data_IF_735037791501
#
_entry.id   IF_735037791501
#
_cell.length_a   1.000
_cell.length_b   1.000
_cell.length_c   1.000
_cell.angle_alpha   90.00
_cell.angle_beta   90.00
_cell.angle_gamma   90.00
#
_symmetry.space_group_name_H-M   'P 1'
#
loop_
_entity.id
_entity.type
_entity.pdbx_description
1 polymer ?
#
# COMPACT_ATOMS: atom_id res chain seq x y z
N UNK A 1 -19.60 24.94 -22.18
CA UNK A 1 -21.17 26.20 -22.95
C UNK A 1 -20.86 27.50 -22.09
N UNK A 2 -21.82 27.82 -22.89
CA UNK A 2 -21.78 29.38 -22.37
C UNK A 2 -23.01 29.30 -20.56
N UNK A 3 -22.72 30.52 -20.13
CA UNK A 3 -23.51 30.09 -18.70
C UNK A 3 -25.41 30.40 -18.65
N UNK A 4 -25.69 30.54 -20.11
CA UNK A 4 -27.13 31.10 -20.32
C UNK A 4 -27.59 29.95 -20.80
N UNK A 5 -26.76 29.33 -21.52
CA UNK A 5 -27.22 27.84 -22.17
C UNK A 5 -27.13 26.50 -21.67
N UNK A 6 -26.27 26.54 -20.57
CA UNK A 6 -26.53 26.07 -19.15
C UNK A 6 -27.74 26.02 -18.59
N UNK A 7 -27.92 27.05 -18.54
CA UNK A 7 -29.25 27.20 -17.51
C UNK A 7 -30.60 27.35 -18.48
N UNK A 8 -30.35 27.45 -19.59
CA UNK A 8 -31.59 27.05 -20.25
C UNK A 8 -31.96 25.32 -20.60
N UNK A 9 -30.55 24.69 -20.53
CA UNK A 9 -30.23 23.42 -20.53
C UNK A 9 -30.97 22.49 -19.19
N UNK A 10 -30.73 23.49 -18.52
CA UNK A 10 -30.69 22.45 -16.85
C UNK A 10 -32.29 22.77 -16.42
N UNK A 11 -33.29 23.94 -17.11
CA UNK A 11 -34.36 24.32 -16.86
C UNK A 11 -35.27 22.95 -17.58
N UNK A 12 -35.16 22.92 -19.03
CA UNK A 12 -35.43 21.87 -19.99
C UNK A 12 -35.32 20.42 -19.46
N UNK A 13 -34.21 20.49 -18.34
CA UNK A 13 -34.41 18.86 -18.17
C UNK A 13 -35.06 19.24 -16.58
N UNK A 14 -35.34 19.93 -15.77
CA UNK A 14 -35.34 19.85 -14.33
C UNK A 14 -36.65 20.57 -14.26
N UNK A 15 -37.28 21.19 -15.06
CA UNK A 15 -38.44 21.76 -15.03
C UNK A 15 -38.50 23.23 -14.21
N UNK A 16 -37.09 23.43 -13.59
CA UNK A 16 -36.96 24.89 -12.58
C UNK A 16 -35.59 25.73 -12.91
N UNK A 17 -35.57 26.75 -12.47
CA UNK A 17 -34.28 27.25 -12.31
C UNK A 17 -33.11 26.64 -11.67
N UNK A 18 -31.80 26.71 -12.26
CA UNK A 18 -30.46 26.01 -11.47
C UNK A 18 -30.47 27.26 -9.63
N UNK A 19 -30.15 26.13 -8.73
CA UNK A 19 -29.62 26.81 -7.19
C UNK A 19 -28.37 27.49 -7.73
N UNK A 20 -27.79 27.84 -6.62
CA UNK A 20 -26.29 28.86 -6.53
C UNK A 20 -25.57 27.52 -6.33
N UNK A 21 -25.98 26.41 -5.54
CA UNK A 21 -24.98 25.35 -5.40
C UNK A 21 -25.12 24.74 -6.71
N UNK A 22 -26.20 24.53 -7.75
CA UNK A 22 -26.09 24.02 -8.84
C UNK A 22 -25.01 24.17 -9.75
N UNK A 23 -25.15 25.74 -9.70
CA UNK A 23 -24.86 26.97 -10.72
C UNK A 23 -23.03 26.91 -10.39
N UNK A 24 -22.64 26.69 -9.05
CA UNK A 24 -21.20 26.61 -8.34
C UNK A 24 -20.44 24.69 -8.80
N UNK A 25 -21.42 23.85 -8.61
CA UNK A 25 -21.35 22.39 -8.90
C UNK A 25 -20.75 22.40 -10.43
N UNK A 26 -21.71 23.08 -10.90
CA UNK A 26 -21.44 23.08 -12.72
C UNK A 26 -20.29 24.00 -12.99
N UNK A 27 -19.83 25.11 -12.62
CA UNK A 27 -18.60 25.58 -12.80
C UNK A 27 -17.68 25.08 -12.04
N UNK A 28 -17.28 24.08 -11.22
CA UNK A 28 -16.60 23.44 -10.63
C UNK A 28 -16.15 22.01 -11.31
N UNK A 29 -17.42 21.64 -11.99
CA UNK A 29 -17.05 20.83 -13.12
C UNK A 29 -16.41 21.40 -14.38
N UNK A 30 -16.70 22.31 -14.94
CA UNK A 30 -15.78 23.35 -15.94
C UNK A 30 -17.02 22.58 -17.17
N UNK A 31 -18.42 22.66 -16.69
CA UNK A 31 -19.36 22.10 -17.33
C UNK A 31 -19.59 23.69 -18.40
N UNK A 32 -19.59 24.77 -17.80
CA UNK A 32 -19.92 26.00 -18.24
C UNK A 32 -18.52 27.34 -18.33
N UNK A 33 -18.28 27.96 -18.85
CA UNK A 33 -17.34 29.23 -18.88
C UNK A 33 -18.22 30.28 -17.77
N UNK A 34 -17.33 30.83 -17.02
CA UNK A 34 -17.71 32.24 -16.01
C UNK A 34 -17.44 33.26 -16.97
N UNK A 35 -18.37 33.85 -17.55
CA UNK A 35 -18.40 34.84 -18.29
C UNK A 35 -17.94 36.29 -17.98
N UNK A 36 -16.70 37.34 -18.42
CA UNK A 36 -16.13 38.03 -18.27
C UNK A 36 -17.41 39.44 -18.29
N UNK A 37 -17.68 39.92 -17.16
CA UNK A 37 -18.74 41.02 -17.12
C UNK A 37 -18.42 42.30 -18.19
N UNK A 38 -19.81 42.87 -18.42
CA UNK A 38 -19.71 44.46 -17.82
C UNK A 38 -21.45 44.34 -17.14
N UNK A 39 -22.05 45.32 -16.15
CA UNK A 39 -22.69 45.55 -15.55
C UNK A 39 -23.92 46.72 -15.92
N UNK A 40 -25.27 46.74 -15.64
CA UNK A 40 -25.77 48.00 -15.04
C UNK A 40 -27.35 47.57 -15.58
N UNK A 41 -28.38 48.48 -14.86
CA UNK A 41 -28.99 48.18 -13.60
C UNK A 41 -30.23 47.97 -13.46
N UNK A 42 -30.85 47.69 -12.31
CA UNK A 42 -32.64 48.08 -11.92
C UNK A 42 -32.58 48.51 -10.19
N UNK A 43 -32.69 49.88 -10.01
CA UNK A 43 -33.55 50.56 -9.16
C UNK A 43 -33.52 50.23 -7.89
N UNK A 44 -33.36 50.85 -6.59
CA UNK A 44 -33.54 50.92 -5.24
C UNK A 44 -35.26 51.75 -5.17
N UNK A 45 -35.61 51.14 -3.36
CA UNK A 45 -36.24 52.28 -2.58
C UNK A 45 -35.73 52.22 -1.57
N UNK A 46 -35.94 53.24 -0.97
CA UNK A 46 -35.14 54.24 0.62
C UNK A 46 -36.07 54.40 1.22
N UNK A 47 -35.90 54.56 2.84
CA UNK A 47 -36.20 55.57 3.61
C UNK A 47 -35.65 55.29 5.17
N UNK A 48 -35.59 56.57 5.59
CA UNK A 48 -34.46 56.83 7.01
C UNK A 48 -35.29 56.42 8.36
N UNK A 49 -35.24 56.87 9.63
CA UNK A 49 -34.68 57.80 10.66
C UNK A 49 -34.54 57.30 11.73
N UNK A 50 -34.03 58.26 13.24
CA UNK A 50 -33.44 58.95 13.22
C UNK A 50 -33.63 59.11 15.25
N UNK A 51 -32.14 58.75 16.18
CA UNK A 51 -31.79 59.66 17.26
C UNK A 51 -32.17 59.02 18.79
N UNK A 52 -31.33 59.34 19.40
CA UNK A 52 -31.18 59.32 20.95
C UNK A 52 -32.03 58.55 22.08
N UNK A 53 -31.74 58.61 22.94
CA UNK A 53 -30.97 59.47 24.54
C UNK A 53 -30.75 58.17 25.15
N UNK A 54 -30.16 58.79 26.74
CA UNK A 54 -29.97 58.08 27.95
C UNK A 54 -30.89 57.86 29.37
N UNK A 55 -30.66 57.94 30.58
CA UNK A 55 -30.22 56.22 31.13
C UNK A 55 -31.25 56.34 32.52
N UNK A 56 -31.19 55.04 33.17
CA UNK A 56 -31.45 54.27 34.33
C UNK A 56 -31.74 52.96 34.35
N UNK A 57 -31.02 52.05 35.49
CA UNK A 57 -30.96 51.05 36.08
C UNK A 57 -32.59 50.07 36.85
N UNK A 58 -32.88 49.22 36.89
CA UNK A 58 -32.86 48.09 38.02
C UNK A 58 -34.23 47.33 37.31
N UNK A 59 -33.67 45.96 37.29
CA UNK A 59 -34.37 45.29 37.23
C UNK A 59 -35.51 43.82 36.88
N UNK A 60 -35.50 43.00 36.41
CA UNK A 60 -36.05 41.62 35.99
C UNK A 60 -37.51 41.29 35.72
N UNK A 61 -37.27 39.78 34.77
CA UNK A 61 -38.30 39.11 34.12
C UNK A 61 -38.46 39.14 32.35
N UNK A 62 -38.16 38.50 31.99
CA UNK A 62 -38.71 37.77 30.55
C UNK A 62 -39.73 38.13 30.15
N UNK A 63 -39.83 38.68 29.21
CA UNK A 63 -40.53 38.01 28.09
C UNK A 63 -40.32 38.48 26.20
N UNK A 64 -40.23 37.85 25.24
CA UNK A 64 -39.55 37.83 24.21
C UNK A 64 -38.98 39.10 23.01
N UNK A 65 -38.41 38.96 22.47
CA UNK A 65 -38.37 39.33 21.18
C UNK A 65 -38.29 40.83 20.95
N UNK A 66 -36.43 40.70 20.50
CA UNK A 66 -36.03 41.12 18.86
C UNK A 66 -34.34 40.84 19.37
N UNK A 67 -33.62 40.26 18.10
CA UNK A 67 -33.02 40.73 17.48
C UNK A 67 -31.80 41.67 17.79
N UNK A 68 -31.12 41.12 17.68
CA UNK A 68 -29.32 42.03 17.31
C UNK A 68 -28.32 40.75 16.76
N UNK A 69 -27.63 41.73 15.99
CA UNK A 69 -26.75 41.35 14.48
C UNK A 69 -26.06 40.10 14.82
N UNK A 70 -25.98 38.75 14.42
CA UNK A 70 -24.92 38.17 14.14
C UNK A 70 -23.76 38.84 13.45
N UNK A 71 -22.27 39.16 13.68
CA UNK A 71 -21.42 39.37 12.35
C UNK A 71 -21.23 38.97 11.51
N UNK A 72 -21.65 39.02 10.48
CA UNK A 72 -21.47 37.61 9.43
C UNK A 72 -19.99 38.48 9.20
N UNK A 73 -18.90 37.58 9.73
CA UNK A 73 -17.83 37.58 8.73
C UNK A 73 -18.23 36.11 7.58
N UNK A 74 -17.26 36.43 6.39
CA UNK A 74 -17.71 35.27 5.28
C UNK A 74 -16.98 34.05 5.78
N UNK A 75 -17.94 32.93 5.80
CA UNK A 75 -17.77 31.42 6.15
C UNK A 75 -17.07 31.20 5.11
N UNK A 76 -15.55 30.96 5.08
CA UNK A 76 -15.26 30.32 4.35
C UNK A 76 -15.62 28.46 4.28
N UNK A 77 -16.26 28.35 3.15
CA UNK A 77 -16.69 27.08 2.97
C UNK A 77 -15.67 25.78 3.62
N UNK A 78 -16.80 25.36 4.96
CA UNK A 78 -15.77 24.27 5.83
C UNK A 78 -15.14 23.04 5.22
N UNK A 79 -15.79 22.73 3.79
CA UNK A 79 -15.22 21.71 3.31
C UNK A 79 -13.61 22.63 2.96
N UNK A 80 -13.33 23.42 2.61
CA UNK A 80 -11.32 23.65 1.67
C UNK A 80 -11.00 24.01 2.85
N UNK A 81 -11.24 24.32 3.95
CA UNK A 81 -10.51 24.54 5.56
C UNK A 81 -9.76 23.55 6.10
N UNK A 82 -11.06 22.27 5.69
CA UNK A 82 -10.81 20.59 6.69
C UNK A 82 -9.91 19.98 5.35
N UNK A 83 -10.02 20.40 4.10
CA UNK A 83 -9.09 19.73 3.15
C UNK A 83 -7.57 20.13 3.06
N UNK A 84 -7.49 21.26 3.44
CA UNK A 84 -6.25 22.28 3.17
C UNK A 84 -5.49 21.72 4.43
N UNK A 85 -6.42 21.78 5.86
CA UNK A 85 -5.70 21.52 7.04
C UNK A 85 -5.20 19.95 7.29
N UNK A 86 -5.85 19.33 6.69
CA UNK A 86 -5.57 17.98 6.61
C UNK A 86 -4.10 17.81 5.33
N UNK A 87 -4.50 18.24 4.54
CA UNK A 87 -3.11 18.28 3.29
C UNK A 87 -1.82 18.49 4.63
N UNK A 88 -2.08 20.11 5.32
CA UNK A 88 -0.60 20.44 6.03
C UNK A 88 -0.66 19.06 7.03
N UNK A 89 -2.02 19.25 7.61
CA UNK A 89 -0.91 17.81 8.95
C UNK A 89 -0.77 16.54 8.27
N UNK A 90 -0.98 16.26 7.01
CA UNK A 90 -0.50 15.11 6.56
C UNK A 90 1.23 15.02 6.24
N UNK A 91 1.80 16.51 5.49
CA UNK A 91 2.80 16.80 5.08
C UNK A 91 3.31 17.24 6.20
N UNK A 92 3.31 17.77 7.47
CA UNK A 92 3.56 17.47 8.29
C UNK A 92 3.99 16.31 9.12
N UNK A 93 3.03 15.37 9.03
CA UNK A 93 3.70 14.04 10.01
C UNK A 93 4.58 13.01 8.70
N UNK A 94 4.33 13.53 7.62
CA UNK A 94 5.72 12.86 6.42
C UNK A 94 6.49 13.42 6.81
N UNK A 95 7.38 14.79 7.01
CA UNK A 95 8.48 15.43 6.65
C UNK A 95 9.38 15.01 8.11
N UNK A 96 8.21 14.73 9.42
CA UNK A 96 8.75 14.64 10.65
C UNK A 96 9.29 13.06 10.52
N UNK A 97 7.85 12.16 9.94
CA UNK A 97 8.26 10.56 9.36
C UNK A 97 10.00 10.60 8.81
N UNK A 98 10.03 11.11 7.97
CA UNK A 98 11.26 10.91 6.82
C UNK A 98 12.63 11.51 7.73
N UNK A 99 12.73 12.48 8.32
CA UNK A 99 13.53 13.55 9.27
C UNK A 99 13.74 11.79 10.54
N UNK A 100 13.00 11.50 10.89
CA UNK A 100 13.36 9.99 11.59
C UNK A 100 13.52 8.89 11.38
N UNK A 101 12.70 9.08 10.05
CA UNK A 101 13.44 7.67 9.41
C UNK A 101 15.13 7.80 9.16
N UNK A 102 15.50 8.83 8.78
CA UNK A 102 16.97 9.28 8.31
C UNK A 102 18.01 8.90 9.88
N UNK A 103 17.31 9.68 11.06
CA UNK A 103 18.07 9.37 11.97
C UNK A 103 18.21 7.89 12.58
N UNK A 104 17.27 7.33 12.48
CA UNK A 104 16.86 5.75 12.97
C UNK A 104 17.96 4.82 12.09
N UNK A 105 17.69 5.05 10.66
CA UNK A 105 18.77 4.56 9.83
C UNK A 105 20.52 4.67 10.22
N UNK A 106 20.52 5.73 10.67
CA UNK A 106 22.29 6.29 11.09
C UNK A 106 22.31 5.69 12.57
N UNK A 107 21.20 5.56 13.27
CA UNK A 107 21.48 5.39 14.58
C UNK A 107 20.77 4.54 15.12
N UNK A 108 20.04 3.10 14.93
CA UNK A 108 19.08 2.56 14.97
C UNK A 108 19.02 1.64 15.98
N UNK A 109 19.56 2.46 17.12
CA UNK A 109 19.18 2.50 19.06
C UNK A 109 19.41 3.42 19.93
N UNK A 110 18.93 4.41 19.26
CA UNK A 110 18.88 5.87 19.80
C UNK A 110 17.42 5.92 20.42
N UNK A 111 17.00 5.79 21.85
CA UNK A 111 15.38 5.98 22.23
C UNK A 111 15.21 7.19 22.80
N UNK A 112 14.99 8.02 21.93
CA UNK A 112 14.99 9.39 22.46
C UNK A 112 13.90 10.15 22.01
N UNK A 113 13.45 9.76 21.08
CA UNK A 113 12.41 10.68 20.34
C UNK A 113 11.18 9.77 20.47
N UNK A 114 9.59 10.88 20.78
CA UNK A 114 8.96 10.45 21.13
C UNK A 114 7.36 9.33 20.46
N UNK A 115 7.90 9.98 19.21
CA UNK A 115 7.47 9.37 18.10
C UNK A 115 7.59 7.91 17.79
N UNK A 116 9.23 7.12 18.24
CA UNK A 116 9.91 6.13 17.81
C UNK A 116 8.51 4.96 17.88
N UNK A 117 7.69 5.07 18.38
CA UNK A 117 7.01 3.60 18.47
C UNK A 117 5.65 3.99 17.37
N UNK A 118 5.07 5.13 16.79
CA UNK A 118 4.57 5.46 15.88
C UNK A 118 5.41 5.46 14.67
N UNK A 119 6.22 5.92 14.55
CA UNK A 119 6.71 5.78 12.81
C UNK A 119 7.34 4.05 13.29
N UNK A 120 8.39 3.75 13.91
CA UNK A 120 8.45 2.76 13.98
C UNK A 120 7.42 1.49 13.45
N UNK A 121 6.49 1.19 13.94
CA UNK A 121 5.10 0.58 13.67
C UNK A 121 4.71 0.90 12.28
N UNK A 122 4.55 1.91 11.55
CA UNK A 122 4.48 2.50 10.65
C UNK A 122 5.40 2.01 9.48
N UNK A 123 6.98 2.03 9.67
CA UNK A 123 7.82 1.01 9.29
C UNK A 123 8.03 -0.34 8.92
N UNK A 124 7.84 -0.82 10.25
CA UNK A 124 7.58 -2.47 10.48
C UNK A 124 5.71 -2.64 9.61
N UNK A 125 5.30 -1.97 8.94
CA UNK A 125 3.93 -2.28 8.24
C UNK A 125 4.12 -1.84 6.96
N UNK A 126 4.81 -0.64 6.57
CA UNK A 126 5.49 -0.37 5.09
C UNK A 126 6.58 -1.91 4.41
N UNK A 127 7.52 -2.22 5.61
CA UNK A 127 8.18 -3.64 5.57
C UNK A 127 7.40 -4.33 4.76
N UNK A 128 6.67 -5.17 5.79
CA UNK A 128 5.88 -6.51 5.35
C UNK A 128 5.12 -6.03 4.04
N UNK A 129 4.67 -4.90 3.89
CA UNK A 129 3.41 -4.38 2.66
C UNK A 129 4.92 -4.50 1.14
N UNK A 130 5.83 -4.08 1.23
CA UNK A 130 7.34 -4.67 0.35
C UNK A 130 7.57 -5.73 0.40
N UNK A 131 7.75 -6.48 1.59
CA UNK A 131 7.98 -8.25 1.23
C UNK A 131 6.98 -8.85 0.71
N UNK A 132 5.85 -8.66 1.00
CA UNK A 132 4.76 -9.13 0.25
C UNK A 132 4.55 -8.52 -0.99
N UNK A 133 4.81 -7.16 -1.91
CA UNK A 133 5.05 -6.50 -2.60
C UNK A 133 6.02 -7.71 -3.76
N UNK A 134 7.42 -8.02 -2.83
CA UNK A 134 8.30 -8.35 -3.57
C UNK A 134 8.24 -10.27 -4.13
N UNK A 135 7.52 -10.37 -2.74
CA UNK A 135 7.84 -12.21 -3.25
C UNK A 135 6.40 -12.67 -4.34
N UNK A 136 5.76 -11.80 -4.39
CA UNK A 136 4.07 -11.77 -5.23
C UNK A 136 4.94 -11.15 -6.56
N UNK A 137 5.56 -10.01 -6.91
CA UNK A 137 5.68 -9.49 -8.16
C UNK A 137 6.81 -10.06 -8.66
N UNK A 138 7.62 -10.79 -7.74
CA UNK A 138 8.50 -11.46 -8.30
C UNK A 138 8.14 -12.81 -9.05
N UNK A 139 7.37 -13.80 -8.60
CA UNK A 139 6.37 -14.92 -9.04
C UNK A 139 5.29 -14.59 -10.56
N UNK A 140 4.79 -12.99 -9.83
CA UNK A 140 3.98 -12.60 -11.55
C UNK A 140 4.36 -12.01 -12.66
N UNK A 141 6.23 -11.18 -12.05
CA UNK A 141 6.94 -11.54 -13.46
C UNK A 141 7.38 -12.46 -14.04
N UNK A 142 7.76 -13.67 -13.30
CA UNK A 142 8.42 -14.81 -13.62
C UNK A 142 7.37 -15.69 -14.62
N UNK A 143 6.13 -15.91 -13.90
CA UNK A 143 5.28 -16.17 -14.93
C UNK A 143 4.81 -16.05 -16.01
N UNK A 144 4.78 -14.45 -16.27
CA UNK A 144 4.74 -13.93 -17.30
C UNK A 144 5.76 -13.78 -18.18
N UNK A 145 6.88 -13.81 -17.80
CA UNK A 145 8.10 -14.11 -18.93
C UNK A 145 7.99 -15.38 -19.54
N UNK A 146 7.40 -16.26 -19.17
CA UNK A 146 7.25 -17.66 -19.76
C UNK A 146 5.90 -17.46 -20.78
N UNK A 147 5.18 -16.78 -20.47
CA UNK A 147 3.53 -16.55 -21.15
C UNK A 147 3.89 -15.70 -22.02
N UNK A 148 4.29 -14.41 -22.09
CA UNK A 148 5.05 -13.76 -23.26
C UNK A 148 6.18 -14.28 -23.80
N UNK A 149 6.58 -15.29 -23.51
CA UNK A 149 7.81 -15.34 -24.37
C UNK A 149 7.11 -15.23 -26.15
N UNK A 150 8.28 -14.83 -27.15
CA UNK A 150 7.80 -14.56 -28.04
C UNK A 150 9.00 -14.47 -29.10
N UNK A 151 8.81 -14.14 -30.50
CA UNK A 151 10.01 -14.70 -31.58
C UNK A 151 9.53 -13.48 -32.15
N UNK A 152 10.60 -13.28 -33.41
CA UNK A 152 10.02 -12.01 -34.65
C UNK A 152 9.00 -12.63 -35.37
N UNK A 153 8.67 -13.65 -35.56
CA UNK A 153 7.56 -14.83 -36.41
C UNK A 153 6.19 -14.97 -35.95
N UNK A 154 6.38 -14.99 -34.49
CA UNK A 154 5.15 -15.38 -33.42
C UNK A 154 5.62 -15.57 -31.88
N UNK A 155 4.38 -15.65 -31.14
CA UNK A 155 4.53 -15.77 -29.55
C UNK A 155 3.38 -16.63 -29.33
N UNK A 156 3.23 -17.39 -28.30
CA UNK A 156 2.00 -17.67 -27.61
C UNK A 156 0.69 -17.43 -28.15
N UNK A 157 0.55 -15.90 -27.49
CA UNK A 157 -0.69 -14.98 -27.61
C UNK A 157 -1.41 -15.30 -29.08
N UNK A 158 -0.04 -15.34 -30.53
CA UNK A 158 -0.12 -14.96 -31.75
C UNK A 158 -0.70 -16.67 -32.06
N UNK A 159 0.20 -17.59 -31.29
CA UNK A 159 -0.01 -18.82 -31.98
C UNK A 159 -1.31 -19.95 -31.23
N UNK A 160 -1.57 -19.63 -30.09
CA UNK A 160 -2.86 -20.16 -29.82
C UNK A 160 -3.35 -19.32 -28.12
N UNK A 161 -3.93 -18.20 -28.75
CA UNK A 161 -4.62 -17.07 -28.05
C UNK A 161 -5.61 -17.64 -26.80
N UNK A 162 -6.40 -18.24 -26.86
CA UNK A 162 -7.11 -19.32 -25.82
C UNK A 162 -6.79 -19.67 -24.75
N UNK A 163 -5.38 -19.93 -24.88
CA UNK A 163 -4.21 -20.65 -24.17
C UNK A 163 -3.43 -19.36 -23.38
N UNK A 164 -3.16 -18.72 -24.12
CA UNK A 164 -2.65 -17.23 -23.61
C UNK A 164 -3.73 -16.83 -23.14
N UNK A 165 -4.93 -16.52 -23.00
CA UNK A 165 -5.90 -15.87 -22.26
C UNK A 165 -6.39 -16.25 -20.93
N UNK A 166 -6.25 -18.01 -20.86
CA UNK A 166 -6.15 -18.91 -19.97
C UNK A 166 -5.20 -18.80 -18.62
N UNK A 167 -3.71 -18.93 -19.37
CA UNK A 167 -2.49 -18.24 -18.78
C UNK A 167 -2.65 -17.13 -18.00
N UNK A 168 -2.68 -15.81 -18.85
CA UNK A 168 -3.16 -14.37 -18.14
C UNK A 168 -4.07 -14.36 -17.34
N UNK A 169 -5.38 -14.99 -17.56
CA UNK A 169 -6.24 -14.76 -16.48
C UNK A 169 -6.18 -14.82 -15.50
N UNK A 170 -5.48 -16.29 -15.55
CA UNK A 170 -5.04 -17.67 -14.04
C UNK A 170 -3.75 -16.35 -13.38
N UNK A 171 -2.58 -16.49 -13.78
CA UNK A 171 -1.61 -15.36 -13.19
C UNK A 171 -2.42 -14.29 -12.28
N UNK A 172 -2.92 -13.19 -13.08
CA UNK A 172 -3.93 -11.87 -12.52
C UNK A 172 -4.21 -12.36 -11.29
N UNK A 173 -5.47 -13.17 -11.67
CA UNK A 173 -6.31 -14.07 -10.62
C UNK A 173 -5.60 -14.39 -9.33
N UNK A 174 -4.56 -15.32 -9.19
CA UNK A 174 -3.78 -15.91 -8.29
C UNK A 174 -2.96 -15.12 -7.57
N UNK A 175 -2.43 -14.17 -8.37
CA UNK A 175 -0.86 -13.67 -8.08
C UNK A 175 -1.86 -11.86 -8.28
N UNK A 176 -2.66 -11.66 -7.80
CA UNK A 176 -3.75 -10.38 -7.54
C UNK A 176 -3.51 -9.56 -6.18
N UNK A 177 -4.62 -8.34 -6.43
CA UNK A 177 -4.56 -7.52 -4.92
C UNK A 177 -4.63 -8.51 -3.57
N UNK A 178 -5.53 -9.35 -4.04
CA UNK A 178 -6.07 -10.14 -2.63
C UNK A 178 -5.38 -11.60 -2.33
N UNK A 179 -4.20 -11.50 -2.89
CA UNK A 179 -3.26 -12.46 -2.15
C UNK A 179 -2.11 -11.47 -2.16
N UNK A 180 -1.64 -10.58 -2.29
CA UNK A 180 -0.36 -9.71 -2.25
C UNK A 180 -0.99 -9.34 -0.27
N UNK A 181 -2.76 -9.16 -0.31
CA UNK A 181 -3.15 -8.81 0.84
C UNK A 181 -3.10 -9.85 2.01
N UNK A 182 -3.09 -10.95 1.49
CA UNK A 182 -2.91 -12.23 2.16
C UNK A 182 -1.39 -12.73 3.02
N UNK A 183 -0.29 -12.14 1.94
CA UNK A 183 0.69 -12.26 2.15
C UNK A 183 1.23 -11.57 3.39
N UNK A 184 0.60 -9.97 3.00
CA UNK A 184 1.07 -9.02 3.64
C UNK A 184 0.57 -9.24 5.08
N UNK A 185 -0.69 -9.55 5.10
CA UNK A 185 -1.23 -9.83 6.80
C UNK A 185 -0.49 -11.07 7.52
N UNK A 186 -0.04 -11.97 6.83
CA UNK A 186 0.81 -13.46 7.27
C UNK A 186 2.23 -12.46 7.52
N UNK A 187 2.82 -11.41 6.77
CA UNK A 187 4.31 -11.07 7.35
C UNK A 187 4.23 -10.37 8.19
N UNK A 188 2.91 -9.11 8.17
CA UNK A 188 2.83 -8.12 8.97
C UNK A 188 2.44 -9.34 10.85
N UNK A 189 2.09 -10.30 10.67
CA UNK A 189 1.46 -11.06 11.83
C UNK A 189 2.95 -11.34 12.42
N UNK A 190 3.78 -12.12 11.71
CA UNK A 190 5.30 -12.40 11.95
C UNK A 190 6.42 -11.81 12.28
N UNK A 191 6.32 -10.67 11.69
CA UNK A 191 7.08 -8.92 12.26
C UNK A 191 5.98 -8.19 13.45
N UNK A 192 5.13 -8.56 13.67
CA UNK A 192 4.29 -8.26 14.93
C UNK A 192 4.32 -8.79 16.10
N UNK A 193 4.66 -10.21 15.62
CA UNK A 193 5.04 -11.42 16.89
C UNK A 193 6.74 -11.24 17.24
N UNK A 194 7.88 -11.40 16.02
CA UNK A 194 8.89 -11.06 16.58
C UNK A 194 9.28 -9.68 17.02
N UNK A 195 8.71 -8.39 16.97
CA UNK A 195 9.39 -7.26 17.66
C UNK A 195 8.00 -7.28 19.27
N UNK A 196 6.69 -8.00 19.32
CA UNK A 196 6.39 -8.53 20.51
C UNK A 196 7.27 -9.25 21.57
N UNK A 197 6.95 -10.29 21.30
CA UNK A 197 7.82 -11.62 21.86
C UNK A 197 9.02 -10.50 22.94
N UNK A 198 10.17 -10.13 22.43
CA UNK A 198 10.76 -9.33 23.40
C UNK A 198 10.57 -8.35 24.29
N UNK A 199 9.11 -7.63 23.41
CA UNK A 199 9.03 -6.16 24.66
C UNK A 199 8.43 -6.84 26.10
N UNK A 200 7.77 -8.07 25.65
CA UNK A 200 6.89 -9.21 26.42
C UNK A 200 7.87 -9.53 27.75
N UNK A 201 8.79 -9.98 27.30
CA UNK A 201 10.13 -10.94 27.97
C UNK A 201 10.64 -9.89 28.54
N UNK A 202 11.32 -9.01 28.19
CA UNK A 202 11.57 -7.84 28.97
C UNK A 202 11.28 -7.14 30.43
N UNK A 203 12.23 -7.10 31.48
CA UNK A 203 11.73 -6.95 33.02
C UNK A 203 12.03 -5.57 33.22
N UNK A 204 12.77 -4.71 32.29
CA UNK A 204 13.07 -3.04 32.59
C UNK A 204 11.92 -2.75 33.24
N UNK A 205 11.89 -1.67 34.05
CA UNK A 205 11.14 -0.63 34.42
C UNK A 205 10.34 0.19 33.47
N UNK A 206 10.49 -0.07 32.47
CA UNK A 206 10.20 0.82 31.44
C UNK A 206 8.46 0.05 31.05
N UNK A 207 7.68 1.33 30.44
CA UNK A 207 6.36 1.14 29.57
C UNK A 207 6.45 0.05 28.79
N UNK A 208 5.23 -0.57 28.21
CA UNK A 208 4.86 -1.53 26.83
C UNK A 208 5.69 -0.65 25.60
N UNK A 209 4.86 0.61 25.59
CA UNK A 209 5.09 1.71 24.60
C UNK A 209 6.90 2.28 23.95
N UNK A 210 7.35 1.89 25.22
CA UNK A 210 8.99 2.61 25.18
C UNK A 210 9.52 1.45 25.20
N UNK A 211 9.51 0.11 25.99
CA UNK A 211 10.19 -1.01 25.21
C UNK A 211 9.84 -1.55 23.96
N UNK A 212 8.68 -1.55 23.24
CA UNK A 212 8.34 -1.99 21.91
C UNK A 212 8.54 -0.89 20.99
N UNK A 213 8.80 0.38 21.32
CA UNK A 213 9.28 1.52 20.52
C UNK A 213 10.83 1.56 20.12
N UNK A 214 11.59 0.98 21.54
CA UNK A 214 13.12 0.93 21.63
C UNK A 214 13.39 -0.56 20.17
N UNK A 215 12.77 -1.38 20.16
CA UNK A 215 12.75 -2.28 19.49
C UNK A 215 12.37 -2.00 17.73
N UNK A 216 11.23 -1.04 17.76
CA UNK A 216 11.02 -0.81 16.31
C UNK A 216 11.65 0.40 15.95
N UNK A 217 13.04 0.64 16.59
CA UNK A 217 14.00 1.23 15.93
C UNK A 217 14.82 0.83 15.26
N UNK A 218 14.96 -0.29 14.86
CA UNK A 218 15.59 -1.78 13.82
C UNK A 218 14.84 -1.45 12.66
N UNK A 219 13.26 -1.34 12.65
CA UNK A 219 12.22 -1.35 11.77
C UNK A 219 12.78 -0.75 10.25
N UNK A 220 13.10 0.26 10.52
CA UNK A 220 13.50 1.13 9.08
C UNK A 220 15.03 0.23 8.38
N UNK A 221 15.77 -0.52 9.31
CA UNK A 221 16.69 -1.48 8.20
C UNK A 221 16.01 -2.23 7.49
N UNK A 222 15.23 -2.79 7.98
CA UNK A 222 13.96 -4.18 7.77
C UNK A 222 13.45 -3.57 6.79
N UNK A 223 12.57 -2.35 6.57
CA UNK A 223 12.00 -1.29 5.66
C UNK A 223 13.22 -1.45 4.34
N UNK A 224 14.33 -0.76 4.34
CA UNK A 224 15.08 -0.44 3.39
C UNK A 224 15.72 -1.92 2.64
N UNK A 225 15.96 -2.69 3.28
CA UNK A 225 16.02 -4.08 3.00
C UNK A 225 14.85 -4.49 2.12
N UNK A 226 13.85 -4.52 2.62
CA UNK A 226 13.12 -4.63 1.93
C UNK A 226 12.09 -3.84 0.35
N UNK A 227 12.50 -2.59 0.36
CA UNK A 227 12.66 -1.63 -0.40
C UNK A 227 13.37 -2.17 -1.68
N UNK A 228 14.64 -2.89 -1.37
CA UNK A 228 15.93 -3.33 -2.26
C UNK A 228 15.30 -4.78 -2.82
N UNK A 229 14.57 -5.03 -2.16
CA UNK A 229 13.43 -6.74 -2.50
C UNK A 229 13.30 -6.36 -3.30
N UNK A 230 12.32 -5.60 -2.93
CA UNK A 230 11.03 -5.31 -3.90
C UNK A 230 11.76 -4.38 -5.25
N UNK A 231 12.45 -4.08 -5.23
CA UNK A 231 13.37 -3.36 -6.45
C UNK A 231 13.93 -4.09 -7.49
N UNK A 232 14.64 -5.54 -6.69
CA UNK A 232 15.26 -6.34 -7.42
C UNK A 232 14.12 -7.20 -7.96
N UNK A 233 13.05 -7.33 -7.73
CA UNK A 233 12.13 -7.77 -8.69
C UNK A 233 11.62 -7.34 -10.62
N UNK A 234 12.13 -6.11 -10.13
CA UNK A 234 12.03 -5.62 -11.83
C UNK A 234 13.13 -5.92 -12.51
N UNK A 235 14.12 -6.75 -12.23
CA UNK A 235 15.08 -6.87 -12.94
C UNK A 235 14.85 -8.09 -14.09
N UNK A 236 13.48 -8.93 -13.06
CA UNK A 236 12.86 -10.17 -13.99
C UNK A 236 11.77 -9.33 -14.95
N UNK A 237 12.30 -9.47 -16.42
CA UNK A 237 11.41 -8.93 -17.16
C UNK A 237 10.16 -9.74 -17.43
N UNK A 238 8.91 -9.17 -17.68
CA UNK A 238 7.61 -9.78 -17.69
C UNK A 238 7.27 -10.18 -19.14
N UNK A 239 8.27 -10.06 -19.86
CA UNK A 239 8.32 -10.60 -21.81
C UNK A 239 9.84 -10.86 -22.34
N UNK A 240 9.86 -11.97 -22.92
CA UNK A 240 11.09 -12.25 -23.68
C UNK A 240 11.43 -12.18 -24.99
N UNK A 241 11.98 -11.66 -25.68
CA UNK A 241 12.49 -12.46 -27.27
C UNK A 241 13.40 -13.45 -27.01
N UNK A 242 13.40 -14.85 -28.19
CA UNK A 242 14.07 -15.79 -27.76
C UNK A 242 13.69 -16.05 -29.25
N UNK A 243 15.00 -17.37 -29.15
CA UNK A 243 14.80 -18.42 -30.91
C UNK A 243 13.51 -18.97 -30.32
N UNK A 244 13.20 -19.10 -32.07
CA UNK A 244 12.16 -20.02 -32.01
C UNK A 244 12.11 -21.05 -31.97
N UNK A 245 12.76 -22.02 -31.90
CA UNK A 245 13.49 -23.40 -31.61
C UNK A 245 12.77 -23.55 -30.01
N UNK A 246 13.09 -22.47 -29.34
CA UNK A 246 12.78 -22.58 -28.27
C UNK A 246 10.69 -22.31 -27.64
N UNK A 247 9.99 -21.33 -28.59
CA UNK A 247 9.25 -21.08 -28.57
C UNK A 247 7.87 -21.97 -29.00
N UNK A 248 8.75 -22.88 -29.97
CA UNK A 248 8.02 -23.89 -30.88
C UNK A 248 7.92 -25.17 -29.75
N UNK A 249 8.97 -25.01 -28.92
CA UNK A 249 9.05 -26.30 -28.38
C UNK A 249 8.22 -25.99 -26.68
N UNK A 250 8.09 -24.87 -26.78
CA UNK A 250 7.28 -24.97 -25.67
C UNK A 250 5.90 -24.64 -25.67
N UNK A 251 5.58 -24.22 -27.00
CA UNK A 251 4.13 -24.11 -27.94
C UNK A 251 3.50 -26.20 -27.90
N UNK A 252 4.32 -26.64 -28.35
CA UNK A 252 4.22 -27.95 -28.44
C UNK A 252 4.31 -28.90 -27.06
N UNK A 253 4.94 -28.24 -26.50
CA UNK A 253 4.76 -29.07 -24.66
C UNK A 253 3.45 -28.51 -24.40
N UNK A 254 3.19 -27.10 -24.17
CA UNK A 254 1.74 -27.02 -23.39
C UNK A 254 0.77 -27.48 -24.49
N UNK A 255 0.61 -27.91 -25.42
CA UNK A 255 -0.29 -28.46 -26.30
C UNK A 255 -0.53 -29.79 -26.34
N UNK A 256 0.68 -30.98 -26.06
CA UNK A 256 1.08 -32.01 -25.86
C UNK A 256 1.06 -32.10 -24.64
N UNK A 257 0.59 -31.35 -23.26
CA UNK A 257 0.54 -31.35 -21.93
C UNK A 257 -1.10 -31.47 -21.67
N UNK A 258 -2.23 -31.36 -23.18
CA UNK A 258 -3.28 -31.09 -22.96
C UNK A 258 -4.13 -30.59 -21.69
N UNK A 259 -3.13 -29.55 -21.11
CA UNK A 259 -3.83 -28.80 -19.91
C UNK A 259 -3.58 -29.20 -18.78
N UNK A 260 -2.41 -30.58 -18.77
CA UNK A 260 -1.76 -31.41 -17.16
C UNK A 260 -0.70 -30.11 -17.18
N UNK A 261 -0.79 -29.49 -15.62
CA UNK A 261 -0.13 -28.99 -15.02
C UNK A 261 1.29 -29.50 -14.98
N UNK A 262 1.69 -30.81 -14.58
CA UNK A 262 2.78 -31.73 -14.20
C UNK A 262 3.64 -31.95 -15.52
N UNK A 263 2.90 -32.30 -16.83
CA UNK A 263 3.55 -31.85 -17.92
C UNK A 263 4.55 -30.67 -18.31
N UNK A 264 3.40 -29.40 -18.49
CA UNK A 264 3.60 -28.49 -18.62
C UNK A 264 4.97 -27.84 -17.82
N UNK A 265 4.75 -28.31 -16.17
CA UNK A 265 5.99 -27.28 -15.24
C UNK A 265 7.33 -28.53 -15.86
N UNK A 266 7.32 -29.41 -16.43
CA UNK A 266 8.32 -30.31 -16.60
C UNK A 266 8.77 -29.89 -17.81
N UNK A 267 8.30 -29.21 -18.98
CA UNK A 267 8.31 -28.55 -20.57
C UNK A 267 9.23 -26.96 -19.67
N UNK A 268 8.46 -26.77 -18.75
CA UNK A 268 9.18 -25.10 -18.50
C UNK A 268 10.02 -25.01 -17.26
N UNK A 269 10.54 -26.73 -17.10
CA UNK A 269 11.94 -27.20 -16.08
C UNK A 269 12.76 -26.63 -17.06
N UNK A 270 13.19 -27.75 -18.16
CA UNK A 270 13.93 -28.06 -19.29
C UNK A 270 13.86 -26.50 -19.57
N UNK A 271 13.09 -25.97 -20.53
CA UNK A 271 13.47 -24.72 -20.69
C UNK A 271 14.17 -23.81 -19.67
N UNK A 272 14.02 -23.55 -18.72
CA UNK A 272 14.34 -22.97 -17.95
C UNK A 272 16.16 -23.55 -17.55
N UNK A 273 16.44 -24.63 -17.83
CA UNK A 273 17.96 -24.88 -17.93
C UNK A 273 18.28 -24.47 -19.27
N UNK A 274 17.88 -24.85 -20.53
CA UNK A 274 18.29 -24.35 -22.13
C UNK A 274 18.11 -22.94 -21.93
N UNK A 275 17.50 -22.01 -21.73
CA UNK A 275 17.68 -20.83 -21.98
C UNK A 275 18.13 -19.52 -21.10
N UNK A 276 19.44 -19.31 -21.60
CA UNK A 276 19.87 -18.24 -20.36
C UNK A 276 19.09 -17.12 -20.13
N UNK A 277 17.99 -16.91 -20.71
CA UNK A 277 17.41 -15.62 -20.60
C UNK A 277 16.73 -16.26 -19.30
N UNK A 278 15.87 -17.41 -18.95
CA UNK A 278 15.13 -18.02 -18.23
C UNK A 278 16.07 -18.41 -16.63
N UNK A 279 17.14 -18.14 -16.88
CA UNK A 279 18.41 -18.81 -15.93
C UNK A 279 18.68 -17.11 -15.38
N UNK A 280 18.92 -16.43 -16.04
CA UNK A 280 19.11 -15.05 -14.97
C UNK A 280 17.80 -14.77 -14.36
N UNK A 281 16.85 -15.11 -14.42
CA UNK A 281 15.27 -14.93 -13.48
C UNK A 281 15.74 -15.52 -12.18
N UNK A 282 15.66 -16.39 -12.49
CA UNK A 282 15.90 -17.33 -11.88
C UNK A 282 17.47 -16.85 -10.61
N UNK A 283 18.59 -16.09 -10.60
CA UNK A 283 19.01 -15.79 -10.58
C UNK A 283 19.05 -14.25 -9.72
N UNK A 284 17.56 -13.85 -9.96
CA UNK A 284 16.81 -12.99 -8.60
C UNK A 284 15.92 -13.35 -8.22
N UNK A 285 15.58 -14.73 -8.42
CA UNK A 285 15.07 -15.60 -6.53
C UNK A 285 16.50 -15.35 -5.81
N UNK A 286 17.35 -15.68 -6.35
CA UNK A 286 18.79 -16.66 -4.97
C UNK A 286 19.02 -14.81 -4.46
N UNK A 287 18.85 -13.87 -5.28
CA UNK A 287 18.91 -12.29 -4.21
C UNK A 287 18.13 -12.04 -3.36
N UNK A 288 16.70 -12.45 -3.79
CA UNK A 288 15.64 -12.48 -2.79
C UNK A 288 15.50 -12.84 -1.93
N UNK A 289 16.36 -14.04 -2.30
CA UNK A 289 16.57 -15.03 -0.47
C UNK A 289 17.83 -15.20 0.07
N UNK A 290 18.63 -14.23 -0.31
CA UNK A 290 19.60 -14.07 0.46
C UNK A 290 19.63 -12.47 1.07
N UNK A 291 18.53 -11.28 0.44
CA UNK A 291 17.89 -10.21 1.19
C UNK A 291 16.77 -10.98 2.46
N UNK A 292 16.20 -11.74 1.95
CA UNK A 292 15.51 -12.50 3.11
C UNK A 292 15.55 -12.54 4.08
N UNK A 293 17.38 -13.83 4.17
CA UNK A 293 17.78 -14.47 5.24
C UNK A 293 18.58 -13.27 6.14
N UNK A 294 18.92 -11.89 5.22
CA UNK A 294 19.88 -10.74 6.11
C UNK A 294 18.37 -10.03 6.68
N UNK A 295 17.42 -10.14 6.36
CA UNK A 295 16.44 -9.47 7.22
C UNK A 295 15.82 -10.01 8.44
N UNK A 296 16.05 -11.34 8.23
CA UNK A 296 15.48 -12.29 9.35
C UNK A 296 16.55 -12.54 10.32
N UNK A 297 18.11 -12.16 9.47
CA UNK A 297 19.41 -11.63 10.99
C UNK A 297 19.10 -10.84 11.77
N UNK A 298 18.65 -9.60 10.61
CA UNK A 298 18.25 -8.06 11.34
C UNK A 298 17.23 -8.23 12.46
N UNK A 299 16.05 -9.09 12.50
CA UNK A 299 15.27 -9.46 13.84
C UNK A 299 15.90 -10.15 14.38
N UNK A 300 16.66 -10.89 14.64
CA UNK A 300 17.08 -12.24 15.63
C UNK A 300 18.06 -10.94 16.16
N UNK A 301 19.00 -10.09 15.60
CA UNK A 301 20.02 -9.43 16.01
C UNK A 301 19.23 -8.14 17.30
N UNK A 302 17.91 -7.69 16.66
CA UNK A 302 16.99 -6.93 17.52
C UNK A 302 16.32 -7.42 18.64
N UNK A 303 15.79 -8.59 18.76
CA UNK A 303 15.83 -9.44 19.68
C UNK A 303 16.58 -9.36 20.73
N UNK A 304 18.00 -9.94 20.46
CA UNK A 304 19.16 -10.33 21.50
C UNK A 304 19.37 -9.18 21.91
N UNK A 305 19.81 -8.23 20.99
CA UNK A 305 19.98 -6.42 22.08
C UNK A 305 18.94 -6.23 22.88
N UNK A 306 18.05 -6.35 23.02
CA UNK A 306 17.22 -5.56 23.73
C UNK A 306 16.27 -6.52 25.07
N UNK A 307 16.73 -7.61 25.13
CA UNK A 307 16.66 -8.58 26.49
C UNK A 307 18.02 -8.42 27.18
N UNK A 308 18.83 -7.81 27.19
CA UNK A 308 20.26 -7.78 27.67
C UNK A 308 20.53 -7.14 28.96
N UNK A 309 19.18 -6.63 29.55
CA UNK A 309 18.92 -5.95 30.75
C UNK A 309 18.66 -6.44 32.33
N UNK A 310 18.07 -7.37 32.23
CA UNK A 310 17.40 -7.77 33.27
C UNK A 310 17.15 -9.28 33.61
N UNK A 311 18.22 -10.34 32.86
CA UNK A 311 17.65 -11.62 32.84
C UNK A 311 18.69 -12.40 33.79
N UNK A 312 19.13 -11.92 35.06
CA UNK A 312 19.91 -12.69 36.14
C UNK A 312 19.54 -14.09 36.20
N UNK A 313 18.46 -14.54 36.09
CA UNK A 313 17.92 -15.82 36.41
C UNK A 313 17.54 -17.07 35.02
N UNK A 314 17.78 -16.88 34.25
CA UNK A 314 17.80 -17.28 32.57
C UNK A 314 19.40 -16.42 31.39
N UNK A 315 20.08 -17.59 31.84
CA UNK A 315 21.38 -17.33 30.92
C UNK A 315 20.90 -16.15 29.25
N UNK A 316 21.32 -15.46 28.82
CA UNK A 316 20.98 -14.90 27.87
C UNK A 316 20.70 -15.53 26.36
N UNK A 317 21.40 -16.81 26.54
CA UNK A 317 21.75 -18.32 25.49
C UNK A 317 20.05 -18.80 25.79
N UNK A 318 19.64 -18.66 26.47
CA UNK A 318 18.23 -19.51 26.77
C UNK A 318 17.47 -18.45 26.52
N UNK A 319 17.13 -17.61 26.61
CA UNK A 319 15.81 -16.57 25.90
C UNK A 319 16.61 -16.48 24.53
N UNK A 320 17.57 -16.29 23.98
CA UNK A 320 17.62 -16.46 22.52
C UNK A 320 17.72 -17.56 22.03
N UNK A 321 17.70 -18.67 22.39
CA UNK A 321 17.37 -20.25 22.16
C UNK A 321 15.99 -19.90 21.92
N UNK A 322 15.01 -19.13 23.03
CA UNK A 322 13.75 -19.96 22.84
C UNK A 322 13.07 -18.63 22.55
N UNK A 323 13.63 -17.96 21.62
CA UNK A 323 13.05 -16.40 20.70
C UNK A 323 13.49 -16.90 19.49
N UNK A 324 14.55 -17.25 19.39
CA UNK A 324 15.04 -17.87 17.50
C UNK A 324 14.28 -19.25 18.00
N UNK A 325 13.38 -20.17 18.50
CA UNK A 325 12.84 -21.29 18.24
C UNK A 325 11.34 -21.02 18.36
N UNK A 326 10.83 -20.15 18.74
CA UNK A 326 9.28 -19.03 18.44
C UNK A 326 9.30 -18.58 17.09
N UNK A 327 10.45 -17.58 16.36
CA UNK A 327 10.66 -17.61 15.36
C UNK A 327 10.80 -18.42 14.22
N UNK A 328 11.56 -19.40 14.59
CA UNK A 328 11.96 -20.47 13.66
C UNK A 328 10.49 -21.66 13.67
N UNK A 329 9.42 -21.82 14.61
CA UNK A 329 8.30 -22.25 14.65
C UNK A 329 7.43 -21.22 13.92
N UNK A 330 7.15 -19.87 13.84
CA UNK A 330 6.90 -18.77 13.29
C UNK A 330 6.49 -18.67 11.69
N UNK A 331 8.45 -19.05 11.62
CA UNK A 331 8.87 -18.99 10.23
C UNK A 331 8.42 -20.25 9.65
N UNK A 332 8.74 -21.70 9.97
CA UNK A 332 8.21 -22.79 9.45
C UNK A 332 6.59 -23.00 9.19
N UNK A 333 5.51 -22.44 10.35
CA UNK A 333 4.30 -22.04 10.42
C UNK A 333 4.08 -21.17 8.90
N UNK A 334 5.30 -20.19 8.89
CA UNK A 334 4.63 -19.31 7.79
C UNK A 334 5.62 -19.55 6.58
N UNK A 335 6.35 -20.63 6.30
CA UNK A 335 7.07 -20.96 5.32
C UNK A 335 6.25 -22.12 4.60
N UNK A 336 5.72 -22.96 5.39
CA UNK A 336 4.34 -23.66 5.53
C UNK A 336 3.33 -23.23 4.53
N UNK A 337 2.78 -22.69 5.33
CA UNK A 337 1.54 -21.70 4.73
C UNK A 337 1.82 -20.76 3.58
N UNK A 338 2.72 -20.63 3.57
CA UNK A 338 3.61 -19.54 2.32
C UNK A 338 3.16 -20.24 0.74
N UNK A 339 4.14 -21.29 1.29
CA UNK A 339 4.71 -22.59 0.68
C UNK A 339 3.19 -23.03 0.16
N UNK A 340 2.82 -23.85 0.79
CA UNK A 340 1.05 -23.77 0.88
C UNK A 340 -0.34 -22.86 0.04
N UNK A 341 0.09 -21.71 0.07
CA UNK A 341 -0.31 -20.99 -1.02
C UNK A 341 -0.12 -20.53 -1.90
N UNK A 342 1.23 -20.88 -2.59
CA UNK A 342 2.05 -20.78 -3.42
C UNK A 342 1.93 -22.28 -3.92
N UNK A 343 2.13 -23.26 -3.09
CA UNK A 343 1.71 -24.76 -3.97
C UNK A 343 0.22 -24.71 -4.36
N UNK A 344 -0.73 -23.93 -3.99
CA UNK A 344 -2.19 -24.41 -3.72
C UNK A 344 -2.79 -23.77 -4.96
N UNK A 345 -2.03 -21.86 -4.98
CA UNK A 345 -2.14 -21.33 -5.96
C UNK A 345 -1.69 -22.23 -7.66
N UNK A 346 -0.65 -22.48 -7.25
CA UNK A 346 0.27 -23.21 -8.74
C UNK A 346 -0.89 -24.69 -8.78
N UNK A 347 -1.59 -25.09 -7.81
CA UNK A 347 -1.80 -26.86 -8.00
C UNK A 347 -3.38 -26.72 -8.61
N UNK A 348 -4.15 -25.04 -8.68
CA UNK A 348 -5.20 -24.26 -9.30
C UNK A 348 -4.97 -24.59 -10.70
N UNK A 349 -3.60 -24.28 -11.11
CA UNK A 349 -3.64 -24.99 -12.57
C UNK A 349 -3.89 -25.74 -12.77
N UNK A 350 -3.69 -27.00 -12.04
CA UNK A 350 -3.95 -28.84 -12.60
C UNK A 350 -5.59 -28.36 -13.14
N UNK A 351 -6.59 -27.93 -12.27
CA UNK A 351 -7.64 -27.84 -12.77
C UNK A 351 -8.14 -27.10 -13.70
N UNK A 352 -7.64 -26.26 -14.51
CA UNK A 352 -7.33 -26.29 -16.03
C UNK A 352 -7.26 -26.93 -16.87
N UNK A 353 -7.02 -28.26 -16.51
CA UNK A 353 -7.21 -30.31 -16.91
C UNK A 353 -8.59 -29.84 -17.25
N UNK A 354 -9.52 -29.38 -17.21
CA UNK A 354 -11.13 -30.26 -17.23
C UNK A 354 -12.08 -29.46 -18.02
N UNK A 355 -11.53 -28.46 -18.89
CA UNK A 355 -12.09 -27.90 -19.89
C UNK A 355 -11.23 -27.37 -21.23
#
# INVERSE_FOLDING_TARGET
MKKEEWLEYFEAINGRLATDQELAQALANGEFEADSVPSEPIAQQVIYDVAEEEPVEATTQTSARQSNQEVILPQEPLQSQSTKANSEKVKHYGKNYFSWLVKALKNPQVTSDEDQFVFGSISLVLAAALLAGALLNYIRRFLFSIINLSTPDGSIKTDAPEVYDRLNNFVSSQFGLGKWLYFFLLLLLVYGIAYTIPALLDKSSLSFKERFGKLLGTAPLLLVLNVIAFLVTFLVKDSLLISSEYVSRLSSTVIESGGELNKMLSGFSSLIREVPALQSLVSVATYLLILTIIGLIVLLVSMIKTTSTSVSALNSTYTTIVSVLVFLIAVYFLDKLLLSSVLDSLSSLKDMSLF
#
